data_IF_785389488514
#
_entry.id   IF_785389488514
#
_cell.length_a   1.000
_cell.length_b   1.000
_cell.length_c   1.000
_cell.angle_alpha   90.00
_cell.angle_beta   90.00
_cell.angle_gamma   90.00
#
_symmetry.space_group_name_H-M   'P 1'
#
loop_
_entity.id
_entity.type
_entity.pdbx_description
1 polymer ?
#
# COMPACT_ATOMS: atom_id res chain seq x y z
N UNK A 1 14.33 16.45 1.42
CA UNK A 1 13.52 16.39 0.12
C UNK A 1 11.87 16.32 0.29
N UNK A 2 11.00 16.81 0.06
CA UNK A 2 10.02 17.07 0.53
C UNK A 2 8.68 17.15 -0.65
N UNK A 3 7.80 16.83 -0.54
CA UNK A 3 6.91 17.34 -1.73
C UNK A 3 5.25 16.66 -1.39
N UNK A 4 4.33 16.90 -2.34
CA UNK A 4 2.81 16.79 -2.50
C UNK A 4 2.27 16.04 -3.99
N UNK A 5 1.39 15.21 -3.75
CA UNK A 5 0.89 14.66 -4.89
C UNK A 5 -0.62 14.09 -4.47
N UNK A 6 -2.07 14.62 -5.67
CA UNK A 6 -3.21 14.19 -5.22
C UNK A 6 -3.75 12.76 -5.71
N UNK A 7 -3.78 11.68 -5.20
CA UNK A 7 -4.19 10.22 -5.46
C UNK A 7 -6.13 10.64 -5.56
N UNK A 8 -5.99 10.09 -6.95
CA UNK A 8 -7.86 9.84 -6.92
C UNK A 8 -8.32 8.65 -6.15
N UNK A 9 -7.85 8.22 -5.14
CA UNK A 9 -8.48 7.36 -3.93
C UNK A 9 -8.43 8.01 -2.52
N UNK A 10 -9.60 7.74 -2.09
CA UNK A 10 -9.95 7.38 -0.65
C UNK A 10 -8.47 7.39 0.22
N UNK A 11 -8.30 8.00 1.60
CA UNK A 11 -7.55 7.99 2.39
C UNK A 11 -7.05 6.29 2.44
N UNK A 12 -8.37 5.83 2.83
CA UNK A 12 -8.18 4.17 2.98
C UNK A 12 -7.66 3.44 2.14
N UNK A 13 -8.31 3.68 0.87
CA UNK A 13 -7.85 2.55 -0.42
C UNK A 13 -5.98 3.26 -0.36
N UNK A 14 -5.84 4.56 -0.34
CA UNK A 14 -4.47 4.78 -0.33
C UNK A 14 -3.10 4.23 0.79
N UNK A 15 -4.04 4.54 1.80
CA UNK A 15 -3.68 3.55 3.08
C UNK A 15 -3.26 2.53 2.81
N UNK A 16 -4.06 1.56 2.68
CA UNK A 16 -4.27 -0.06 2.30
C UNK A 16 -3.08 -0.70 1.08
N UNK A 17 -3.10 0.64 0.08
CA UNK A 17 -2.52 0.29 -1.22
C UNK A 17 -0.72 0.54 -0.76
N UNK A 18 -0.59 1.38 0.19
CA UNK A 18 0.67 2.00 0.61
C UNK A 18 1.49 1.25 1.51
N UNK A 19 0.54 -0.10 2.07
CA UNK A 19 1.18 -1.23 2.69
C UNK A 19 1.02 -2.47 2.37
N UNK A 20 0.47 -2.48 1.41
CA UNK A 20 0.58 -3.56 0.99
C UNK A 20 2.12 -4.08 -0.12
N UNK A 21 2.97 -4.96 0.21
CA UNK A 21 4.13 -5.10 -0.98
C UNK A 21 4.20 -5.77 -1.98
N UNK A 22 3.09 -6.25 -2.55
CA UNK A 22 3.12 -6.87 -3.93
C UNK A 22 2.55 -5.14 -5.05
N UNK A 23 2.01 -4.17 -4.40
CA UNK A 23 1.58 -2.98 -4.94
C UNK A 23 2.94 -2.35 -4.31
N UNK A 24 3.42 -2.17 -3.87
CA UNK A 24 5.04 -1.71 -3.46
C UNK A 24 5.88 -1.96 -4.33
N UNK A 25 5.99 -3.50 -4.71
CA UNK A 25 6.88 -4.01 -5.49
C UNK A 25 6.25 -3.60 -7.15
N UNK A 26 5.32 -4.00 -7.22
CA UNK A 26 5.01 -3.59 -8.76
C UNK A 26 5.57 -1.98 -9.25
N UNK A 27 5.11 -0.77 -8.04
CA UNK A 27 5.18 0.50 -8.15
C UNK A 27 6.52 0.94 -7.66
N UNK A 28 7.54 0.16 -7.19
CA UNK A 28 8.76 0.63 -7.04
C UNK A 28 9.89 0.58 -7.67
N UNK A 29 10.54 1.35 -8.96
CA UNK A 29 11.21 1.33 -10.14
C UNK A 29 12.13 0.59 -9.50
N UNK A 30 12.54 -0.60 -10.18
CA UNK A 30 13.50 -1.71 -10.69
C UNK A 30 14.02 -2.42 -9.22
N UNK A 31 12.57 -2.58 -8.77
CA UNK A 31 12.56 -3.33 -7.00
C UNK A 31 12.36 -4.84 -7.72
N UNK A 32 13.04 -5.79 -7.06
CA UNK A 32 12.79 -7.11 -7.56
C UNK A 32 12.46 -8.30 -6.28
N UNK A 33 12.54 -7.29 -4.86
CA UNK A 33 12.18 -7.66 -3.79
C UNK A 33 11.54 -7.19 -2.72
N UNK A 34 10.52 -7.71 -2.44
CA UNK A 34 9.72 -7.18 -1.03
C UNK A 34 9.42 -8.32 -0.27
N UNK A 35 9.55 -8.61 0.56
CA UNK A 35 9.73 -9.51 1.67
C UNK A 35 9.28 -8.49 3.22
N UNK A 36 7.96 -9.18 3.68
CA UNK A 36 7.24 -8.68 4.53
C UNK A 36 8.40 -9.48 6.29
N UNK A 37 9.21 -8.53 7.00
CA UNK A 37 9.84 -9.33 8.14
C UNK A 37 8.71 -9.16 9.24
N UNK A 38 9.74 -9.48 10.18
CA UNK A 38 9.41 -8.81 11.62
C UNK A 38 8.64 -7.92 11.76
N UNK A 39 8.15 -7.67 12.60
CA UNK A 39 8.16 -6.08 13.33
C UNK A 39 7.61 -5.05 12.64
N UNK A 40 6.96 -5.01 11.51
CA UNK A 40 6.46 -4.27 10.50
C UNK A 40 7.54 -3.60 9.80
N UNK A 41 8.77 -4.59 9.24
CA UNK A 41 9.65 -4.54 8.64
C UNK A 41 9.87 -4.94 7.24
N UNK A 42 10.00 -4.30 6.21
CA UNK A 42 10.19 -4.90 4.98
C UNK A 42 11.88 -4.70 4.48
N UNK A 43 11.95 -6.23 4.11
CA UNK A 43 13.10 -6.27 3.35
C UNK A 43 13.09 -5.96 1.83
N UNK A 44 13.78 -5.45 1.07
CA UNK A 44 13.29 -4.73 -0.06
C UNK A 44 15.07 -5.12 -1.19
N UNK A 45 14.64 -5.35 -2.16
CA UNK A 45 15.78 -5.02 -3.06
C UNK A 45 15.62 -5.03 -4.35
N UNK A 46 16.74 -3.97 -4.58
CA UNK A 46 16.30 -3.29 -5.65
C UNK A 46 17.21 -2.65 -6.95
N UNK A 47 17.19 -2.73 -8.21
CA UNK A 47 17.88 -2.05 -9.08
C UNK A 47 17.91 -0.59 -9.44
N UNK A 48 18.97 0.13 -8.90
CA UNK A 48 19.01 1.63 -8.85
C UNK A 48 20.35 1.79 -10.08
N UNK A 49 20.05 2.97 -10.99
CA UNK A 49 20.56 3.48 -11.88
C UNK A 49 21.09 5.14 -11.21
N UNK A 50 22.34 5.07 -11.01
CA UNK A 50 22.15 6.92 -10.66
C UNK A 50 23.37 7.30 -11.54
N UNK A 51 22.96 8.17 -12.92
CA UNK A 51 24.25 8.58 -13.67
C UNK A 51 24.80 7.68 -13.63
N UNK A 52 26.43 7.07 -13.80
CA UNK A 52 27.37 6.12 -14.34
C UNK A 52 27.10 4.81 -13.45
N UNK A 53 26.87 5.65 -12.19
CA UNK A 53 26.69 4.14 -11.32
C UNK A 53 25.07 3.52 -11.57
N UNK A 54 25.70 2.01 -11.72
CA UNK A 54 24.34 1.35 -11.46
C UNK A 54 25.12 -0.03 -10.16
N UNK A 55 23.98 -0.05 -9.74
CA UNK A 55 24.16 -1.48 -8.81
C UNK A 55 23.06 -1.67 -7.88
N UNK A 56 22.68 -3.25 -7.28
CA UNK A 56 21.74 -4.10 -6.25
C UNK A 56 22.22 -2.99 -5.54
N UNK A 57 21.20 -2.90 -4.99
CA UNK A 57 20.81 -2.35 -3.75
C UNK A 57 20.01 -3.39 -2.44
N UNK A 58 20.07 -4.27 -1.73
CA UNK A 58 19.30 -4.65 -0.44
C UNK A 58 19.35 -3.48 1.21
N UNK A 59 17.98 -3.24 1.22
CA UNK A 59 17.72 -2.80 2.33
C UNK A 59 16.80 -3.18 3.34
N UNK A 60 16.19 -2.46 4.01
CA UNK A 60 15.42 -2.60 5.32
C UNK A 60 14.59 -1.37 5.82
N UNK A 61 13.01 -1.40 5.71
CA UNK A 61 12.33 0.14 5.54
C UNK A 61 11.60 -0.75 7.26
N UNK A 62 11.48 0.30 8.43
CA UNK A 62 11.00 0.12 9.46
C UNK A 62 9.88 1.29 9.22
N UNK A 63 8.05 0.61 9.99
CA UNK A 63 7.40 1.40 10.04
C UNK A 63 7.24 1.76 11.49
N UNK A 64 6.83 3.02 11.36
CA UNK A 64 7.29 3.60 13.05
C UNK A 64 5.87 5.06 12.96
N UNK A 65 5.44 5.10 14.22
CA UNK A 65 4.48 6.21 14.41
C UNK A 65 3.10 6.19 14.01
N UNK A 66 2.65 4.88 13.52
CA UNK A 66 1.33 4.42 12.49
C UNK A 66 0.33 5.23 13.14
N UNK A 67 -0.53 5.86 12.44
CA UNK A 67 -1.63 6.62 12.66
C UNK A 67 -2.58 6.47 11.96
N UNK A 68 -3.17 4.91 11.64
CA UNK A 68 -3.92 4.72 10.61
C UNK A 68 -5.37 5.31 10.25
N UNK A 69 -5.47 5.66 9.35
CA UNK A 69 -5.10 5.73 7.99
C UNK A 69 -4.65 7.11 7.35
N UNK A 70 -4.26 8.21 8.64
CA UNK A 70 -3.63 9.28 8.38
C UNK A 70 -1.85 9.32 8.37
N UNK A 71 -1.10 8.87 8.88
CA UNK A 71 0.08 9.01 9.05
C UNK A 71 1.17 8.17 9.38
N UNK A 72 2.13 7.87 8.75
CA UNK A 72 3.09 7.14 9.67
C UNK A 72 4.92 7.65 9.16
N UNK A 73 5.64 7.41 9.64
CA UNK A 73 7.68 7.47 9.34
C UNK A 73 7.72 6.13 9.46
N UNK A 74 8.74 5.92 8.25
CA UNK A 74 10.03 4.94 7.65
C UNK A 74 11.03 5.78 7.93
N UNK A 75 11.19 4.11 8.95
CA UNK A 75 12.91 4.47 8.79
C UNK A 75 13.47 3.36 7.67
N UNK A 76 14.21 4.07 6.77
CA UNK A 76 15.00 3.02 6.01
C UNK A 76 16.76 3.19 5.69
N UNK A 77 17.22 1.60 5.52
CA UNK A 77 18.31 1.58 5.29
C UNK A 77 18.82 1.10 3.98
N UNK A 78 20.09 1.16 3.42
CA UNK A 78 20.19 0.28 2.01
C UNK A 78 21.59 0.14 2.09
N UNK A 79 22.52 -0.72 0.96
CA UNK A 79 23.82 -1.14 0.80
C UNK A 79 23.46 -1.54 -0.44
N UNK A 80 24.86 -0.75 -1.29
CA UNK A 80 24.88 -1.55 -2.56
C UNK A 80 26.18 -1.77 -3.10
N UNK A 81 27.54 -1.98 -2.12
CA UNK A 81 28.24 -2.65 -1.73
C UNK A 81 28.83 -1.65 -2.48
N UNK A 82 30.05 -1.55 -3.29
CA UNK A 82 30.90 -1.27 -4.17
C UNK A 82 30.21 0.57 -3.99
N UNK A 83 29.35 0.66 -4.67
CA UNK A 83 28.09 1.82 -4.98
C UNK A 83 28.23 2.40 -3.59
N UNK A 84 27.73 1.92 -2.05
CA UNK A 84 27.58 2.84 -1.18
C UNK A 84 26.76 2.44 -0.63
N UNK A 85 25.95 3.14 0.44
CA UNK A 85 25.05 3.40 0.88
C UNK A 85 23.95 4.59 1.15
N UNK A 86 22.74 4.07 1.55
CA UNK A 86 21.68 5.30 1.90
C UNK A 86 21.08 4.66 2.75
N UNK A 87 20.65 6.01 3.98
CA UNK A 87 19.74 5.79 4.92
C UNK A 87 18.99 6.93 5.50
N UNK A 88 17.99 7.14 5.96
CA UNK A 88 17.16 7.99 6.43
C UNK A 88 15.78 7.50 7.02
N UNK A 89 14.70 8.74 7.54
CA UNK A 89 13.73 8.58 7.42
C UNK A 89 12.51 9.35 6.09
N UNK A 90 11.64 8.86 6.25
CA UNK A 90 10.44 9.86 5.55
C UNK A 90 9.15 9.52 6.23
N UNK A 91 8.58 10.72 6.47
CA UNK A 91 7.33 11.32 7.32
C UNK A 91 5.89 11.03 6.00
N UNK A 92 5.19 10.51 6.21
CA UNK A 92 4.01 10.47 5.14
C UNK A 92 2.52 10.81 6.00
N UNK A 93 2.30 11.77 5.56
CA UNK A 93 0.69 12.02 5.38
C UNK A 93 -0.42 11.69 4.37
N UNK A 94 -1.28 10.99 4.86
CA UNK A 94 -2.74 11.50 3.94
C UNK A 94 -4.00 12.11 4.56
N UNK A 95 -4.27 13.03 3.91
CA UNK A 95 -4.84 13.94 4.03
C UNK A 95 -5.98 14.07 2.91
N UNK A 96 -7.54 13.78 3.49
CA UNK A 96 -8.67 13.50 2.59
C UNK A 96 -9.32 14.76 1.83
N UNK A 97 -9.53 14.93 0.75
CA UNK A 97 -10.15 15.89 0.38
C UNK A 97 -11.36 15.64 -0.81
N UNK A 98 -11.87 16.11 -1.53
CA UNK A 98 -13.09 15.82 -2.41
C UNK A 98 -12.73 15.02 -3.82
N UNK A 99 -11.14 15.20 -4.14
CA UNK A 99 -10.39 14.36 -5.06
C UNK A 99 -10.14 13.43 -4.86
N UNK A 100 -10.35 12.96 -3.62
CA UNK A 100 -9.65 11.66 -3.10
C UNK A 100 -8.55 11.93 -1.80
N UNK A 101 -7.21 12.37 -2.23
CA UNK A 101 -6.46 12.36 -1.22
C UNK A 101 -5.10 12.70 -1.42
N UNK A 102 -4.93 13.92 -0.80
CA UNK A 102 -3.67 14.26 -1.05
C UNK A 102 -2.05 13.80 0.24
N UNK A 103 -1.17 13.09 -0.31
CA UNK A 103 -0.24 12.64 -0.02
C UNK A 103 1.10 13.53 0.03
N UNK A 104 1.32 14.07 1.48
CA UNK A 104 2.53 14.95 1.33
C UNK A 104 3.81 13.94 2.44
N UNK A 105 4.82 14.16 2.12
CA UNK A 105 6.10 13.67 2.00
C UNK A 105 6.96 14.38 2.46
N UNK A 106 8.14 13.91 3.49
CA UNK A 106 9.24 14.57 3.95
C UNK A 106 10.31 13.98 4.20
N UNK A 107 11.44 13.94 3.29
CA UNK A 107 11.87 13.13 3.52
C UNK A 107 13.66 13.47 3.97
N UNK A 108 14.45 13.05 4.93
CA UNK A 108 15.90 13.28 5.34
C UNK A 108 16.40 11.84 5.01
N UNK A 109 17.39 12.32 3.99
CA UNK A 109 18.44 10.92 3.77
C UNK A 109 20.08 11.46 3.62
N UNK A 110 20.62 10.52 3.91
CA UNK A 110 22.29 10.37 4.10
C UNK A 110 22.71 9.68 2.78
N UNK A 111 23.41 9.65 2.03
CA UNK A 111 24.35 8.76 0.94
C UNK A 111 25.77 8.88 1.13
N UNK A 112 26.55 7.62 1.22
CA UNK A 112 27.67 7.11 1.64
C UNK A 112 28.49 6.45 0.30
N UNK A 113 30.08 6.47 0.16
CA UNK A 113 30.36 5.62 -1.15
C UNK A 113 30.32 6.53 -2.49
N UNK A 114 30.76 5.38 -3.82
CA UNK A 114 30.58 6.40 -4.79
C UNK A 114 29.48 7.05 -4.94
N UNK A 115 27.89 6.55 -4.59
CA UNK A 115 26.73 7.61 -5.12
C UNK A 115 27.00 9.08 -4.76
N UNK A 116 27.61 9.31 -3.38
CA UNK A 116 27.81 10.38 -2.78
C UNK A 116 28.71 11.42 -3.42
N UNK A 117 29.66 10.62 -4.67
CA UNK A 117 30.78 11.21 -5.21
C UNK A 117 29.83 11.88 -6.62
N UNK A 118 28.92 11.37 -6.47
CA UNK A 118 28.04 11.98 -8.05
C UNK A 118 27.92 13.67 -7.67
N UNK A 119 28.00 13.97 -6.27
CA UNK A 119 27.19 15.09 -6.09
C UNK A 119 25.86 15.07 -5.97
N UNK A 120 25.42 16.34 -4.81
CA UNK A 120 23.90 16.57 -4.26
C UNK A 120 22.85 16.31 -5.35
N UNK A 121 23.43 17.25 -6.66
CA UNK A 121 22.56 17.56 -7.10
C UNK A 121 21.99 16.38 -8.47
N UNK A 122 22.90 15.05 -9.08
CA UNK A 122 22.42 13.66 -9.75
C UNK A 122 21.72 13.51 -8.45
N UNK A 123 21.65 13.28 -7.22
CA UNK A 123 20.93 12.40 -6.22
C UNK A 123 20.24 13.09 -6.15
N UNK A 124 19.41 14.34 -5.57
CA UNK A 124 18.14 15.10 -6.38
C UNK A 124 17.54 14.60 -7.27
N UNK A 125 18.53 14.74 -8.63
CA UNK A 125 17.46 14.28 -9.87
C UNK A 125 17.17 13.08 -9.76
N UNK A 126 17.97 11.98 -9.73
CA UNK A 126 17.24 10.67 -9.40
C UNK A 126 16.44 10.73 -8.58
N UNK A 127 16.80 10.76 -7.27
CA UNK A 127 15.62 10.82 -6.27
C UNK A 127 13.79 11.12 -6.60
N UNK A 128 14.05 12.48 -7.59
CA UNK A 128 12.80 13.09 -7.78
C UNK A 128 12.13 12.13 -9.25
N UNK A 129 13.40 11.40 -10.22
CA UNK A 129 12.46 10.66 -11.40
C UNK A 129 12.15 9.43 -10.85
N UNK A 130 12.88 8.74 -9.33
CA UNK A 130 12.30 7.73 -8.93
C UNK A 130 10.65 7.77 -7.93
N UNK A 131 10.47 9.55 -7.46
CA UNK A 131 9.46 9.66 -7.29
C UNK A 131 8.21 9.29 -8.08
N UNK A 132 8.35 10.47 -8.94
CA UNK A 132 7.79 10.83 -10.08
C UNK A 132 7.29 8.88 -10.90
N UNK A 133 8.21 7.92 -10.98
CA UNK A 133 8.13 7.19 -11.65
C UNK A 133 7.09 6.19 -10.65
N UNK A 134 7.41 6.41 -9.46
CA UNK A 134 6.88 5.25 -8.51
C UNK A 134 5.22 5.69 -8.15
N UNK A 135 4.88 7.16 -8.24
CA UNK A 135 3.71 7.36 -8.27
C UNK A 135 2.96 7.41 -9.40
N UNK A 136 3.14 7.57 -10.67
CA UNK A 136 2.73 7.19 -12.06
C UNK A 136 2.28 5.78 -12.47
N UNK A 137 2.77 4.72 -11.30
CA UNK A 137 2.55 3.32 -11.32
C UNK A 137 1.95 2.89 -10.84
N UNK A 138 1.62 4.05 -9.16
CA UNK A 138 0.62 3.74 -7.94
C UNK A 138 -0.71 3.96 -8.14
N UNK A 139 -0.60 4.97 -9.35
CA UNK A 139 -2.07 5.75 -9.51
C UNK A 139 -2.55 4.70 -10.62
N UNK A 140 -1.90 4.13 -11.58
CA UNK A 140 -2.33 2.80 -12.01
C UNK A 140 -2.54 1.39 -11.50
N UNK A 141 -1.81 1.27 -10.06
CA UNK A 141 -2.06 0.47 -9.74
C UNK A 141 -3.41 0.52 -8.64
N UNK A 142 -3.24 1.28 -7.84
CA UNK A 142 -5.08 2.04 -7.14
C UNK A 142 -5.55 1.68 -8.10
N UNK A 143 -5.96 2.15 -9.10
CA UNK A 143 -6.95 2.36 -10.07
C UNK A 143 -7.35 0.82 -10.54
N UNK A 144 -6.65 -0.16 -10.65
CA UNK A 144 -6.54 -1.37 -11.52
C UNK A 144 -7.65 -1.74 -10.14
N UNK A 145 -6.65 -1.88 -8.67
CA UNK A 145 -7.23 -2.32 -7.89
C UNK A 145 -8.94 -1.93 -7.55
N UNK A 146 -9.06 -0.65 -7.19
CA UNK A 146 -10.52 -0.20 -6.52
C UNK A 146 -10.71 -0.71 -8.00
N UNK A 147 -10.99 -0.16 -8.46
CA UNK A 147 -12.07 -0.46 -9.81
C UNK A 147 -12.55 -1.70 -10.11
N UNK A 148 -11.80 -2.50 -9.73
CA UNK A 148 -11.97 -4.00 -10.02
C UNK A 148 -13.18 -4.13 -8.08
N UNK A 149 -12.91 -3.61 -7.74
CA UNK A 149 -13.47 -4.18 -6.79
C UNK A 149 -14.87 -3.46 -6.42
N UNK A 150 -15.31 -2.43 -6.73
CA UNK A 150 -16.23 -1.50 -6.96
C UNK A 150 -17.05 -2.61 -8.29
N UNK A 151 -16.52 -2.34 -9.32
CA UNK A 151 -17.27 -3.36 -10.19
C UNK A 151 -17.63 -4.99 -9.94
N UNK A 152 -16.82 -5.87 -8.83
CA UNK A 152 -17.41 -6.87 -8.01
C UNK A 152 -17.95 -6.55 -6.86
N UNK A 153 -18.16 -5.48 -6.28
CA UNK A 153 -19.13 -5.41 -5.68
C UNK A 153 -20.85 -4.83 -5.98
N UNK A 154 -20.98 -4.14 -6.76
CA UNK A 154 -21.56 -4.00 -8.08
C UNK A 154 -23.11 -5.45 -8.45
N UNK A 155 -22.02 -6.24 -8.89
CA UNK A 155 -22.72 -7.68 -9.37
C UNK A 155 -23.23 -8.45 -8.24
N UNK A 156 -22.33 -8.08 -6.97
CA UNK A 156 -22.60 -9.12 -5.87
C UNK A 156 -24.03 -8.27 -5.40
N UNK A 157 -24.13 -6.82 -5.35
CA UNK A 157 -25.24 -6.30 -4.99
C UNK A 157 -26.49 -6.77 -5.84
N UNK A 158 -26.31 -6.64 -7.39
CA UNK A 158 -27.53 -6.87 -8.00
C UNK A 158 -27.65 -8.28 -7.97
N UNK A 159 -27.01 -9.50 -8.27
CA UNK A 159 -27.12 -10.41 -7.78
C UNK A 159 -27.72 -10.72 -6.24
N UNK A 160 -27.50 -9.95 -5.34
CA UNK A 160 -28.36 -10.12 -4.18
C UNK A 160 -29.80 -9.42 -3.79
N UNK A 161 -29.88 -8.52 -5.17
CA UNK A 161 -31.16 -7.77 -5.18
C UNK A 161 -32.23 -8.82 -5.91
N UNK A 162 -31.55 -9.83 -6.99
CA UNK A 162 -32.48 -10.31 -7.64
C UNK A 162 -32.76 -11.87 -7.22
N UNK A 163 -31.89 -12.26 -5.77
CA UNK A 163 -32.22 -13.76 -5.48
C UNK A 163 -33.20 -13.13 -4.36
N UNK A 164 -33.61 -11.76 -3.66
CA UNK A 164 -34.47 -11.49 -2.61
C UNK A 164 -36.08 -11.38 -3.22
N UNK A 165 -35.89 -10.73 -4.98
CA UNK A 165 -37.38 -10.75 -5.83
C UNK A 165 -37.95 -11.93 -5.80
N UNK A 166 -36.66 -12.90 -6.28
CA UNK A 166 -37.29 -14.11 -6.71
C UNK A 166 -37.86 -14.81 -5.15
N UNK A 167 -37.37 -14.66 -3.88
CA UNK A 167 -38.06 -15.26 -2.41
C UNK A 167 -38.91 -14.79 -2.14
N UNK A 168 -39.80 -13.18 -2.69
CA UNK A 168 -40.96 -13.05 -2.23
C UNK A 168 -41.91 -13.55 -3.36
N UNK A 169 -41.36 -13.62 -4.05
CA UNK A 169 -42.81 -14.59 -5.33
C UNK A 169 -43.23 -16.20 -4.60
N UNK A 170 -42.12 -16.80 -3.91
CA UNK A 170 -42.74 -18.08 -3.76
C UNK A 170 -42.86 -18.14 -2.76
N UNK A 171 -42.51 -17.04 -1.65
CA UNK A 171 -43.23 -16.81 0.11
C UNK A 171 -44.65 -17.37 0.54
N UNK A 172 -45.49 -17.32 -0.71
CA UNK A 172 -47.06 -17.57 -0.25
C UNK A 172 -47.63 -18.79 0.07
N UNK A 173 -46.60 -20.16 0.17
CA UNK A 173 -47.43 -21.05 0.63
C UNK A 173 -46.42 -22.36 1.28
N UNK A 174 -45.80 -21.58 2.32
CA UNK A 174 -45.29 -22.68 3.14
C UNK A 174 -45.49 -21.75 4.57
N UNK A 175 -46.29 -22.62 5.32
CA UNK A 175 -46.11 -21.83 6.53
C UNK A 175 -45.34 -22.80 8.06
N UNK A 176 -45.12 -21.87 8.70
CA UNK A 176 -44.71 -22.23 9.64
C UNK A 176 -44.56 -23.16 10.31
N UNK A 177 -42.98 -23.65 10.68
CA UNK A 177 -42.10 -24.41 11.39
C UNK A 177 -40.56 -24.65 11.10
N UNK A 178 -39.72 -24.12 11.30
CA UNK A 178 -38.37 -24.50 11.93
C UNK A 178 -37.69 -23.02 11.96
N UNK A 179 -37.97 -22.42 13.52
CA UNK A 179 -37.55 -21.38 14.08
C UNK A 179 -36.26 -22.02 15.33
N UNK A 180 -35.59 -23.01 14.96
CA UNK A 180 -34.70 -23.34 15.86
C UNK A 180 -33.22 -24.03 15.77
N UNK A 181 -32.53 -23.88 15.00
CA UNK A 181 -31.15 -24.45 14.30
C UNK A 181 -29.88 -23.32 14.64
N UNK A 182 -30.60 -21.95 13.98
CA UNK A 182 -29.33 -21.14 13.81
C UNK A 182 -28.52 -20.52 14.85
N UNK A 183 -29.35 -20.16 16.10
CA UNK A 183 -29.25 -19.77 17.77
C UNK A 183 -27.71 -20.79 18.07
N UNK A 184 -27.91 -22.26 17.93
CA UNK A 184 -26.89 -22.93 18.66
C UNK A 184 -25.40 -22.97 18.05
N UNK A 185 -25.09 -22.56 16.61
CA UNK A 185 -23.75 -22.44 15.92
C UNK A 185 -23.15 -20.95 16.81
N UNK A 186 -23.79 -19.91 17.06
CA UNK A 186 -23.36 -18.89 17.75
C UNK A 186 -22.52 -18.56 18.93
N UNK A 187 -23.42 -19.25 19.46
CA UNK A 187 -22.93 -19.98 21.22
C UNK A 187 -21.47 -20.61 21.51
N UNK A 188 -21.37 -21.69 20.71
CA UNK A 188 -19.93 -22.41 20.36
C UNK A 188 -18.82 -21.86 20.03
N UNK A 189 -18.73 -20.66 19.36
CA UNK A 189 -18.17 -20.04 18.76
C UNK A 189 -17.45 -18.83 19.94
N UNK A 190 -18.24 -18.94 20.78
CA UNK A 190 -18.27 -17.85 22.11
C UNK A 190 -17.36 -18.41 22.88
N UNK A 191 -17.50 -19.67 22.50
CA UNK A 191 -17.00 -20.82 24.30
C UNK A 191 -15.76 -20.49 23.69
N UNK A 192 -14.73 -20.95 22.13
CA UNK A 192 -13.78 -21.71 22.87
C UNK A 192 -12.54 -20.64 22.32
N UNK A 193 -12.80 -19.19 22.41
CA UNK A 193 -12.16 -18.04 21.97
C UNK A 193 -11.78 -17.27 23.54
N UNK A 194 -11.60 -17.84 24.46
CA UNK A 194 -11.05 -17.19 26.18
C UNK A 194 -9.49 -18.35 26.49
#
# INVERSE_FOLDING_TARGET
>A
MQGTRQLAVSQQQAWSALNNPDVLKACIPGCDRIDLGEDQQYLIGMAVKIGPVSAKFSGKISLMDMNPPASYTLNFEGQGGVAGFGKGTAQVKLIPNEAGCELQYVVNAQVGGKIAQLGQRLIDGAAKSLSEDFFKKFDAETAKIFTSEEATALEQAEQTAQNNATEKESASWFNVRNISLVALGVLLIYLFVK
#
